data_IF_502309974445
#
_entry.id   IF_502309974445
#
_cell.length_a   1.000
_cell.length_b   1.000
_cell.length_c   1.000
_cell.angle_alpha   90.00
_cell.angle_beta   90.00
_cell.angle_gamma   90.00
#
_symmetry.space_group_name_H-M   'P 1'
#
loop_
_entity.id
_entity.type
_entity.pdbx_description
1 polymer ?
#
# COMPACT_ATOMS: atom_id res chain seq x y z
N UNK A 1 10.87 -18.67 -1.58
CA UNK A 1 9.90 -18.41 -2.74
C UNK A 1 8.16 -17.92 -2.46
N UNK A 2 7.75 -18.50 -1.59
CA UNK A 2 6.33 -17.86 -1.75
C UNK A 2 5.97 -16.39 -0.96
N UNK A 3 7.32 -16.31 -0.08
CA UNK A 3 6.86 -15.21 0.96
C UNK A 3 7.59 -13.77 -0.09
N UNK A 4 8.15 -13.70 -1.28
CA UNK A 4 8.47 -13.03 -2.07
C UNK A 4 7.34 -12.78 -3.26
N UNK A 5 6.39 -13.78 -3.75
CA UNK A 5 5.29 -13.58 -4.42
C UNK A 5 4.01 -12.90 -3.78
N UNK A 6 4.26 -13.10 -2.39
CA UNK A 6 3.04 -12.32 -1.53
C UNK A 6 3.21 -11.11 -1.50
N UNK A 7 4.71 -10.38 -1.19
CA UNK A 7 5.27 -9.08 -1.00
C UNK A 7 4.75 -8.51 -2.52
N UNK A 8 5.10 -8.59 -4.00
CA UNK A 8 5.03 -8.21 -4.92
C UNK A 8 3.72 -8.12 -5.06
N UNK A 9 2.53 -9.33 -5.18
CA UNK A 9 1.26 -9.04 -5.08
C UNK A 9 0.71 -8.37 -4.47
N UNK A 10 1.27 -8.27 -2.56
CA UNK A 10 0.91 -6.91 -1.84
C UNK A 10 1.26 -5.73 -2.19
N UNK A 11 2.47 -4.92 -3.12
CA UNK A 11 2.94 -3.75 -3.80
C UNK A 11 1.76 -3.91 -5.01
N UNK A 12 1.23 -4.99 -5.60
CA UNK A 12 0.68 -4.43 -6.78
C UNK A 12 -0.59 -4.12 -6.32
N UNK A 13 -1.22 -4.92 -5.26
CA UNK A 13 -2.70 -4.44 -5.03
C UNK A 13 -2.77 -3.07 -4.06
N UNK A 14 -1.34 -2.57 -3.28
CA UNK A 14 -1.49 -1.14 -3.07
C UNK A 14 -1.29 -0.17 -3.96
N UNK A 15 -0.52 -0.68 -5.27
CA UNK A 15 -0.92 0.84 -6.15
C UNK A 15 -2.10 0.52 -7.06
N UNK A 16 -2.58 -0.61 -7.57
CA UNK A 16 -4.29 -0.83 -7.89
C UNK A 16 -5.36 -0.34 -6.88
N UNK A 17 -5.19 -0.18 -5.60
CA UNK A 17 -6.01 0.64 -4.64
C UNK A 17 -5.72 2.13 -4.94
N UNK A 18 -4.34 2.39 -5.54
CA UNK A 18 -4.45 4.27 -5.21
C UNK A 18 -4.26 4.56 -6.85
N UNK A 19 -4.17 3.77 -7.78
CA UNK A 19 -4.61 4.28 -8.92
C UNK A 19 -5.56 4.04 -9.57
N UNK A 20 -6.59 2.84 -9.10
CA UNK A 20 -8.32 2.80 -9.54
C UNK A 20 -8.69 2.84 -8.11
N UNK A 21 -9.07 2.28 -7.19
CA UNK A 21 -9.51 2.89 -6.03
C UNK A 21 -9.76 3.95 -5.43
N UNK A 22 -8.73 5.08 -5.77
CA UNK A 22 -9.01 6.14 -5.09
C UNK A 22 -10.29 6.83 -6.08
N UNK A 23 -9.85 7.10 -6.98
CA UNK A 23 -10.64 7.69 -8.65
C UNK A 23 -11.84 6.63 -8.42
N UNK A 24 -11.82 5.93 -8.12
CA UNK A 24 -13.44 4.87 -8.37
C UNK A 24 -14.29 4.85 -7.09
N UNK A 25 -13.93 5.88 -5.82
CA UNK A 25 -14.63 5.51 -4.45
C UNK A 25 -14.09 7.07 -4.14
N UNK A 26 -14.42 8.33 -4.81
CA UNK A 26 -14.29 9.58 -4.25
C UNK A 26 -14.85 9.77 -2.98
N UNK A 27 -16.31 9.97 -2.80
CA UNK A 27 -17.49 9.92 -1.99
C UNK A 27 -17.25 9.11 -0.56
N UNK A 28 -16.56 8.23 -0.57
CA UNK A 28 -16.09 7.19 0.98
C UNK A 28 -14.86 7.84 0.70
N UNK A 29 -13.49 8.30 0.06
CA UNK A 29 -12.48 8.89 0.52
C UNK A 29 -13.08 10.29 1.13
N UNK A 30 -14.02 11.19 0.74
CA UNK A 30 -14.09 11.58 1.32
C UNK A 30 -14.71 12.07 2.65
N UNK A 31 -14.84 10.69 3.42
CA UNK A 31 -15.73 10.78 4.69
C UNK A 31 -14.96 11.14 5.52
N UNK A 32 -15.35 12.30 6.39
CA UNK A 32 -15.22 12.63 7.78
C UNK A 32 -14.77 11.87 8.42
N UNK A 33 -13.30 12.00 9.38
CA UNK A 33 -13.10 10.49 10.07
C UNK A 33 -12.57 11.50 11.31
N UNK A 34 -11.93 12.55 12.04
CA UNK A 34 -11.38 13.21 13.19
C UNK A 34 -10.76 14.45 12.69
N UNK A 35 -11.28 15.75 12.99
CA UNK A 35 -10.46 16.68 12.86
C UNK A 35 -10.53 17.22 11.39
N UNK A 36 -9.61 18.00 11.09
CA UNK A 36 -9.21 17.92 9.80
C UNK A 36 -9.07 16.59 8.45
N UNK A 37 -9.32 15.54 9.65
CA UNK A 37 -8.51 14.51 8.66
C UNK A 37 -10.06 13.52 8.00
N UNK A 38 -10.16 13.29 6.73
CA UNK A 38 -10.67 12.34 6.07
C UNK A 38 -10.01 10.74 5.69
N UNK A 39 -11.20 9.95 5.42
CA UNK A 39 -10.97 8.26 4.88
C UNK A 39 -9.21 8.40 3.53
N UNK A 40 -9.55 9.45 3.11
CA UNK A 40 -8.82 8.99 1.85
C UNK A 40 -7.21 9.71 2.56
N UNK A 41 -6.86 10.79 3.11
CA UNK A 41 -5.85 11.25 3.67
C UNK A 41 -5.21 9.59 4.60
N UNK A 42 -5.94 9.19 5.37
CA UNK A 42 -5.84 8.36 6.16
C UNK A 42 -5.49 6.62 5.53
N UNK A 43 -6.38 6.67 4.44
CA UNK A 43 -5.78 5.56 3.10
C UNK A 43 -4.59 5.78 3.06
N UNK A 44 -3.90 6.95 2.44
CA UNK A 44 -3.06 7.26 1.76
C UNK A 44 -1.56 7.04 2.61
N UNK A 45 -2.14 7.68 3.92
CA UNK A 45 -0.68 7.63 4.92
C UNK A 45 -0.59 5.83 4.95
N UNK A 46 -1.56 5.22 4.98
CA UNK A 46 -1.13 3.80 4.79
C UNK A 46 -0.29 3.11 3.38
N UNK A 47 -1.01 3.32 2.53
CA UNK A 47 -0.45 3.32 1.26
C UNK A 47 1.24 3.71 1.05
N UNK A 48 1.13 5.35 1.65
CA UNK A 48 2.79 5.68 1.77
C UNK A 48 3.96 5.32 2.23
N UNK A 49 3.01 4.62 3.63
CA UNK A 49 3.95 3.86 4.80
C UNK A 49 4.18 2.34 4.36
N UNK A 50 3.19 1.96 3.71
CA UNK A 50 3.62 0.21 3.66
C UNK A 50 4.12 -0.54 2.15
N UNK A 51 3.90 0.46 1.35
CA UNK A 51 4.83 0.65 0.10
C UNK A 51 6.30 0.10 0.21
N UNK A 52 7.10 1.41 1.11
CA UNK A 52 8.49 1.41 1.02
C UNK A 52 8.85 0.24 2.06
N UNK A 53 7.63 -0.23 2.95
CA UNK A 53 8.32 -1.35 3.81
C UNK A 53 7.99 -2.61 3.53
N UNK A 54 7.42 -2.31 2.40
CA UNK A 54 7.06 -3.73 1.64
C UNK A 54 8.42 -4.12 0.50
N UNK A 55 8.65 -2.93 0.06
CA UNK A 55 9.72 -2.99 -1.01
C UNK A 55 11.20 -3.14 -0.13
N UNK A 56 11.72 -2.54 1.25
CA UNK A 56 12.69 -3.16 1.82
C UNK A 56 12.25 -4.61 2.41
N UNK A 57 11.09 -4.94 2.96
CA UNK A 57 11.13 -6.13 2.79
C UNK A 57 11.81 -7.37 1.42
N UNK A 58 10.73 -6.98 0.11
CA UNK A 58 11.15 -7.58 -0.43
C UNK A 58 12.83 -7.55 -1.18
N UNK A 59 13.17 -6.30 -1.01
CA UNK A 59 14.56 -6.52 -1.13
C UNK A 59 15.51 -7.35 -0.26
N UNK A 60 15.39 -7.35 1.52
CA UNK A 60 15.87 -7.98 2.33
C UNK A 60 15.99 -9.57 1.87
N UNK A 61 14.39 -10.02 1.33
CA UNK A 61 14.34 -11.41 1.40
C UNK A 61 14.93 -11.81 -0.17
N UNK A 62 15.19 -10.88 -0.88
CA UNK A 62 16.04 -11.45 -2.42
C UNK A 62 17.54 -11.21 -2.06
N UNK A 63 18.01 -10.69 -0.96
CA UNK A 63 19.32 -10.51 -0.63
C UNK A 63 19.72 -11.68 0.26
N UNK A 64 18.51 -12.24 0.96
CA UNK A 64 18.56 -13.75 1.54
C UNK A 64 18.96 -14.84 0.84
N UNK A 65 17.74 -14.89 0.04
CA UNK A 65 17.37 -16.27 -0.92
C UNK A 65 18.65 -16.57 -1.82
N UNK A 66 19.49 -15.06 -1.87
CA UNK A 66 20.82 -15.33 -2.76
C UNK A 66 22.17 -15.68 -2.22
N UNK A 67 22.29 -15.91 -1.38
CA UNK A 67 23.50 -16.84 -1.20
C UNK A 67 22.92 -18.52 -0.94
#
# INVERSE_FOLDING_TARGET
MRLRWTAALAVLALFLLLTVGIPAWPGLLALPMAGPLNLGMAVYTVILVGTPVLAFVYLYLRQRDGR
#
